data_IF_126416204258
#
_entry.id   IF_126416204258
#
_cell.length_a   1.000
_cell.length_b   1.000
_cell.length_c   1.000
_cell.angle_alpha   90.00
_cell.angle_beta   90.00
_cell.angle_gamma   90.00
#
_symmetry.space_group_name_H-M   'P 1'
#
loop_
_entity.id
_entity.type
_entity.pdbx_description
1 polymer ?
#
# COMPACT_ATOMS: atom_id res chain seq x y z
N UNK A 1 -4.17 9.08 6.56
CA UNK A 1 -3.59 9.84 5.62
C UNK A 1 -5.30 10.32 5.22
N UNK A 2 -6.17 10.12 5.03
CA UNK A 2 -7.46 10.29 3.97
C UNK A 2 -8.10 11.65 5.22
N UNK A 3 -8.39 11.44 6.25
CA UNK A 3 -8.53 12.47 7.67
C UNK A 3 -7.70 14.13 7.60
N UNK A 4 -6.41 13.71 7.36
CA UNK A 4 -5.37 14.51 7.01
C UNK A 4 -5.80 15.47 6.26
N UNK A 5 -5.94 15.08 4.46
CA UNK A 5 -6.07 15.98 3.56
C UNK A 5 -7.67 16.64 3.44
N UNK A 6 -8.55 15.79 3.87
CA UNK A 6 -10.15 16.02 3.67
C UNK A 6 -10.79 16.11 5.14
N UNK A 7 -10.50 15.86 5.94
CA UNK A 7 -11.14 15.87 7.15
C UNK A 7 -11.12 17.37 7.55
N UNK A 8 -12.37 18.18 8.49
CA UNK A 8 -12.40 18.89 9.11
C UNK A 8 -11.87 19.32 10.26
N UNK A 9 -11.59 20.47 10.77
CA UNK A 9 -10.60 20.68 12.08
C UNK A 9 -10.98 19.41 13.51
N UNK A 10 -12.94 18.89 13.60
CA UNK A 10 -13.44 18.48 14.41
C UNK A 10 -13.50 16.81 14.32
N UNK A 11 -13.31 16.46 13.13
CA UNK A 11 -12.64 15.10 12.66
C UNK A 11 -11.44 15.17 13.02
N UNK A 12 -10.58 15.67 12.69
CA UNK A 12 -8.76 15.86 12.86
C UNK A 12 -8.70 15.67 14.33
N UNK A 13 -9.32 16.28 15.13
CA UNK A 13 -8.88 16.40 16.46
C UNK A 13 -9.29 15.26 17.35
N UNK A 14 -11.24 14.79 17.00
CA UNK A 14 -11.27 13.36 17.69
C UNK A 14 -10.34 12.14 17.04
N UNK A 15 -10.47 12.07 15.44
CA UNK A 15 -9.54 10.75 15.17
C UNK A 15 -8.14 10.37 14.90
N UNK A 16 -7.41 11.75 14.78
CA UNK A 16 -6.24 11.68 15.06
C UNK A 16 -5.32 12.18 16.34
N UNK A 17 -5.97 13.05 16.82
CA UNK A 17 -5.61 12.98 18.37
C UNK A 17 -5.45 12.05 19.06
N UNK A 18 -6.60 10.89 18.97
CA UNK A 18 -6.28 9.37 20.18
C UNK A 18 -5.13 8.76 19.44
N UNK A 19 -5.11 8.98 18.35
CA UNK A 19 -3.68 8.29 17.59
C UNK A 19 -2.15 8.86 18.05
N UNK A 20 -2.16 9.88 18.66
CA UNK A 20 -0.98 10.69 19.49
C UNK A 20 -1.14 10.53 20.93
N UNK A 21 -2.29 10.20 21.64
CA UNK A 21 -2.36 10.08 22.75
C UNK A 21 -2.22 8.68 23.85
N UNK A 22 -2.85 7.46 22.39
CA UNK A 22 -2.32 5.86 22.43
C UNK A 22 -1.81 5.31 21.33
N UNK A 23 -1.34 3.76 21.40
CA UNK A 23 -0.55 3.37 20.53
C UNK A 23 -1.86 2.74 19.66
N UNK A 24 -2.57 3.18 19.24
CA UNK A 24 -3.77 2.74 18.55
C UNK A 24 -4.12 2.88 17.13
N UNK A 25 -4.27 1.42 16.44
CA UNK A 25 -4.38 1.52 15.51
C UNK A 25 -5.36 1.84 14.10
N UNK A 26 -5.24 2.21 13.11
CA UNK A 26 -6.77 2.53 12.43
C UNK A 26 -6.09 1.40 10.86
N UNK A 27 -7.39 1.54 9.59
CA UNK A 27 -7.35 0.74 9.08
C UNK A 27 -8.01 1.85 7.67
N UNK A 28 -8.06 1.07 6.23
CA UNK A 28 -8.21 1.89 4.98
C UNK A 28 -8.64 0.69 3.88
N UNK A 29 -10.23 1.17 3.93
CA UNK A 29 -11.14 -0.15 3.45
C UNK A 29 -11.45 0.69 2.39
N UNK A 30 -11.09 -0.07 1.17
CA UNK A 30 -11.57 0.38 -0.41
C UNK A 30 -11.84 -1.19 -0.84
N UNK A 31 -10.44 -2.42 -1.29
CA UNK A 31 -11.05 -3.28 -1.93
C UNK A 31 -11.76 -3.86 -1.01
N UNK A 32 -12.67 -4.62 -2.47
CA UNK A 32 -13.58 -5.84 -2.02
C UNK A 32 -13.18 -7.22 -2.74
N UNK A 33 -13.74 -8.26 -2.42
CA UNK A 33 -13.55 -9.39 -3.09
C UNK A 33 -13.38 -9.41 -4.49
N UNK A 34 -14.50 -8.30 -5.14
CA UNK A 34 -14.76 -8.29 -6.65
C UNK A 34 -14.05 -7.14 -7.12
N UNK A 35 -13.44 -6.33 -6.61
CA UNK A 35 -12.79 -4.97 -7.03
C UNK A 35 -11.74 -4.82 -6.26
N UNK A 36 -10.56 -4.73 -6.43
CA UNK A 36 -9.17 -3.62 -6.56
C UNK A 36 -8.26 -3.04 -7.19
N UNK A 37 -7.78 -3.25 -8.14
CA UNK A 37 -7.61 -2.20 -8.87
C UNK A 37 -8.27 -1.22 -9.21
N UNK A 38 -9.53 -2.19 -10.14
CA UNK A 38 -11.21 -1.02 -10.17
C UNK A 38 -11.83 -0.78 -8.90
N UNK A 39 -11.06 0.77 -8.39
CA UNK A 39 -11.35 1.32 -7.47
C UNK A 39 -12.79 1.59 -7.68
N UNK A 40 -13.22 1.51 -8.88
CA UNK A 40 -14.98 2.57 -9.32
C UNK A 40 -15.58 1.62 -9.77
N UNK A 41 -15.20 -0.07 -9.79
CA UNK A 41 -16.15 -0.62 -9.40
C UNK A 41 -16.82 -2.08 -8.24
N UNK A 42 -16.61 -0.76 -7.14
CA UNK A 42 -16.59 -1.14 -5.50
C UNK A 42 -18.02 -1.03 -5.52
N UNK A 43 -18.55 -2.06 -4.74
CA UNK A 43 -19.83 -2.08 -4.77
C UNK A 43 -20.84 -2.33 -3.44
N UNK A 44 -19.82 -2.00 -1.77
CA UNK A 44 -20.45 -1.53 -0.56
C UNK A 44 -21.40 -0.25 -1.08
N UNK A 45 -22.31 -0.11 -0.59
CA UNK A 45 -23.86 1.31 -0.24
C UNK A 45 -23.23 1.83 0.79
N UNK A 46 -23.53 3.07 0.36
CA UNK A 46 -23.90 4.04 1.55
C UNK A 46 -25.11 5.07 1.01
N UNK A 47 -26.04 4.75 2.09
CA UNK A 47 -27.89 5.06 1.97
C UNK A 47 -28.06 6.02 2.60
N UNK A 48 -28.20 7.06 2.61
CA UNK A 48 -28.65 8.13 3.38
C UNK A 48 -30.09 7.75 4.00
N UNK A 49 -29.77 8.12 4.91
CA UNK A 49 -31.20 7.95 6.15
C UNK A 49 -31.25 8.96 7.28
N UNK A 50 -31.98 10.02 6.95
CA UNK A 50 -31.92 10.95 7.42
C UNK A 50 -30.53 11.79 8.21
N UNK A 51 -30.20 11.51 9.17
CA UNK A 51 -28.62 12.09 9.78
C UNK A 51 -27.79 11.63 9.96
N UNK A 52 -27.38 10.05 9.52
CA UNK A 52 -26.91 9.43 9.45
C UNK A 52 -27.00 8.36 7.91
N UNK A 53 -25.75 7.56 7.42
CA UNK A 53 -25.81 6.71 6.46
C UNK A 53 -26.07 5.10 6.96
N UNK A 54 -26.65 4.08 6.14
CA UNK A 54 -26.67 2.90 6.38
C UNK A 54 -25.50 2.06 5.19
N UNK A 55 -24.49 1.61 5.60
CA UNK A 55 -23.29 0.94 4.74
C UNK A 55 -23.67 -0.50 5.24
N UNK A 56 -23.83 -0.84 3.57
CA UNK A 56 -23.91 -2.19 3.46
C UNK A 56 -22.89 -2.99 2.42
N UNK A 57 -22.24 -3.91 2.84
CA UNK A 57 -21.30 -4.69 1.80
C UNK A 57 -19.67 -5.27 2.29
N UNK A 58 -19.05 -5.72 2.01
CA UNK A 58 -17.87 -6.06 1.95
C UNK A 58 -16.53 -5.97 1.55
N UNK A 59 -15.76 -5.90 2.74
CA UNK A 59 -14.12 -4.98 1.97
C UNK A 59 -13.52 -6.06 2.31
N UNK A 60 -12.30 -6.19 1.46
CA UNK A 60 -11.30 -7.52 1.42
C UNK A 60 -9.67 -6.75 1.46
N UNK A 61 -9.03 -7.81 2.16
CA UNK A 61 -7.48 -7.66 2.01
C UNK A 61 -7.35 -5.98 3.44
N UNK A 62 -8.09 -5.94 4.47
CA UNK A 62 -7.72 -4.64 4.92
C UNK A 62 -6.81 -5.03 6.11
N UNK A 63 -5.36 -4.31 5.71
CA UNK A 63 -4.75 -4.54 6.66
C UNK A 63 -4.78 -3.24 8.00
N UNK A 64 -4.42 -4.38 9.22
CA UNK A 64 -5.24 -3.72 10.43
C UNK A 64 -6.34 -4.37 10.72
N UNK A 65 -7.16 -5.09 9.61
CA UNK A 65 -8.58 -5.17 9.58
C UNK A 65 -8.96 -5.43 11.05
N UNK A 66 -8.60 -6.45 12.16
CA UNK A 66 -8.56 -6.81 13.37
C UNK A 66 -8.33 -6.01 14.87
N UNK A 67 -7.21 -4.99 14.02
CA UNK A 67 -6.81 -4.52 15.13
C UNK A 67 -7.01 -2.60 15.25
N UNK A 68 -7.60 -2.18 14.42
CA UNK A 68 -8.04 -1.19 13.76
C UNK A 68 -9.05 -0.39 14.97
N UNK A 69 -8.70 0.95 15.64
CA UNK A 69 -9.85 1.65 16.34
C UNK A 69 -10.69 2.39 15.51
N UNK A 70 -10.20 2.60 14.52
CA UNK A 70 -10.93 3.45 13.26
C UNK A 70 -10.97 3.13 11.45
N UNK A 71 -11.88 3.13 10.74
CA UNK A 71 -11.67 2.63 9.67
C UNK A 71 -11.93 3.99 9.03
N UNK A 72 -10.93 4.17 7.77
CA UNK A 72 -11.64 4.90 6.80
C UNK A 72 -11.98 4.09 5.77
N UNK A 73 -13.77 4.04 5.38
CA UNK A 73 -14.07 3.52 4.52
C UNK A 73 -14.80 4.50 2.46
N UNK A 74 -14.18 3.83 1.82
CA UNK A 74 -15.40 4.07 0.41
C UNK A 74 -15.72 3.20 0.50
N UNK A 75 -17.51 4.25 -0.05
CA UNK A 75 -18.57 3.43 0.06
C UNK A 75 -19.54 4.06 -1.50
N UNK A 76 -20.30 3.35 -2.35
CA UNK A 76 -21.02 4.00 -3.17
C UNK A 76 -22.56 4.39 -3.01
N UNK A 77 -22.25 6.09 -2.53
CA UNK A 77 -23.26 6.89 -2.40
C UNK A 77 -24.39 6.76 -3.60
N UNK A 78 -24.06 6.90 -4.74
CA UNK A 78 -24.56 7.19 -6.06
C UNK A 78 -25.22 5.85 -6.53
N UNK A 79 -26.78 6.22 -6.16
CA UNK A 79 -27.13 4.29 -7.07
C UNK A 79 -27.24 4.44 -8.58
N UNK A 80 -26.82 5.62 -9.23
CA UNK A 80 -27.03 5.40 -10.49
C UNK A 80 -25.69 4.71 -11.16
N UNK A 81 -25.76 4.07 -12.61
CA UNK A 81 -24.90 3.06 -12.64
C UNK A 81 -23.78 3.66 -13.60
N UNK A 82 -24.58 5.15 -14.22
CA UNK A 82 -23.54 5.89 -15.31
C UNK A 82 -23.55 6.90 -14.47
N UNK A 83 -23.50 7.25 -12.98
CA UNK A 83 -22.81 8.36 -11.79
C UNK A 83 -21.20 8.06 -11.94
N UNK A 84 -20.59 9.34 -12.94
CA UNK A 84 -19.27 8.93 -12.72
C UNK A 84 -18.30 8.81 -11.62
N UNK A 85 -17.22 8.19 -11.74
CA UNK A 85 -16.59 8.17 -10.54
C UNK A 85 -15.79 9.10 -9.31
N UNK A 86 -15.50 10.74 -9.99
CA UNK A 86 -15.34 11.56 -9.13
C UNK A 86 -16.57 12.11 -8.43
N UNK A 87 -17.69 11.40 -8.86
CA UNK A 87 -19.30 11.64 -7.81
C UNK A 87 -20.05 10.56 -7.29
N UNK A 88 -19.62 9.49 -7.58
CA UNK A 88 -20.73 8.19 -7.18
C UNK A 88 -20.27 7.29 -5.90
N UNK A 89 -18.96 8.32 -4.80
CA UNK A 89 -18.08 7.82 -4.26
C UNK A 89 -18.41 8.54 -2.88
N UNK A 90 -18.83 8.38 -1.73
CA UNK A 90 -18.36 8.61 -0.39
C UNK A 90 -17.08 8.30 0.48
N UNK A 91 -16.53 9.41 1.09
CA UNK A 91 -15.43 8.54 2.31
C UNK A 91 -16.21 8.90 3.37
N UNK A 92 -15.80 7.90 4.27
CA UNK A 92 -15.88 7.71 5.63
C UNK A 92 -15.28 7.39 6.89
N UNK A 93 -15.24 7.94 8.00
CA UNK A 93 -14.79 7.48 9.42
C UNK A 93 -15.86 6.71 10.00
N UNK A 94 -15.54 5.43 10.58
CA UNK A 94 -16.19 4.34 10.69
C UNK A 94 -15.20 3.73 11.93
N UNK A 95 -16.21 4.32 13.01
CA UNK A 95 -15.53 3.38 14.74
C UNK A 95 -15.78 2.15 14.48
N UNK A 96 -14.64 1.11 14.56
CA UNK A 96 -14.89 0.00 14.66
C UNK A 96 -15.65 -0.99 15.40
N UNK A 97 -15.91 -0.94 16.68
CA UNK A 97 -17.10 -0.88 17.60
C UNK A 97 -18.21 -0.67 17.30
N UNK A 98 -18.81 -0.12 16.19
CA UNK A 98 -20.12 0.33 15.74
C UNK A 98 -20.90 -1.13 15.26
N UNK A 99 -22.09 -1.45 15.92
CA UNK A 99 -22.93 -2.47 15.30
C UNK A 99 -22.69 -2.88 14.18
N UNK A 100 -23.12 -3.92 13.46
CA UNK A 100 -23.29 -4.28 12.33
C UNK A 100 -21.88 -4.59 11.62
N UNK A 101 -20.62 -4.15 12.27
CA UNK A 101 -19.20 -4.48 11.59
C UNK A 101 -18.93 -5.89 12.03
N UNK A 102 -18.91 -6.74 11.11
CA UNK A 102 -18.33 -8.03 11.48
C UNK A 102 -17.07 -8.48 11.01
N UNK A 103 -15.68 -8.62 11.47
CA UNK A 103 -14.32 -8.56 11.39
C UNK A 103 -14.24 -10.29 10.97
N UNK A 104 -13.59 -10.54 10.05
CA UNK A 104 -13.64 -12.03 9.41
C UNK A 104 -11.97 -12.61 10.13
N UNK A 105 -11.94 -14.08 9.76
CA UNK A 105 -10.31 -14.28 10.22
C UNK A 105 -9.27 -13.54 9.78
N UNK A 106 -8.30 -13.94 10.10
CA UNK A 106 -6.62 -13.52 9.96
C UNK A 106 -6.70 -14.54 8.75
N UNK A 107 -6.04 -14.03 7.73
CA UNK A 107 -5.68 -14.72 6.16
C UNK A 107 -4.17 -14.93 6.18
N UNK A 108 -3.78 -16.07 6.04
CA UNK A 108 -2.72 -16.78 5.80
C UNK A 108 -2.10 -16.56 4.85
N UNK A 109 -1.37 -14.95 4.23
CA UNK A 109 -0.65 -15.24 3.08
C UNK A 109 0.63 -15.78 3.46
N UNK A 110 1.50 -15.78 2.11
CA UNK A 110 3.08 -15.91 1.52
C UNK A 110 4.11 -14.99 2.40
N UNK A 111 3.44 -14.20 2.52
CA UNK A 111 4.73 -12.66 3.07
C UNK A 111 4.28 -11.68 3.94
N UNK A 112 4.37 -11.04 4.78
CA UNK A 112 4.06 -10.35 6.06
C UNK A 112 3.23 -10.74 6.81
N UNK A 113 3.94 -12.24 7.02
CA UNK A 113 2.66 -13.18 8.14
C UNK A 113 2.51 -12.13 9.58
N UNK A 114 2.94 -11.59 9.93
CA UNK A 114 3.05 -11.03 11.25
C UNK A 114 1.63 -10.03 11.52
N UNK A 115 1.71 -9.38 10.03
CA UNK A 115 0.73 -7.93 9.09
C UNK A 115 -0.52 -8.82 9.69
N UNK A 116 -1.53 -8.13 10.31
CA UNK A 116 -2.82 -8.50 10.42
C UNK A 116 -3.80 -8.18 9.16
N UNK A 117 -4.26 -8.78 8.46
CA UNK A 117 -4.93 -8.64 7.29
C UNK A 117 -6.49 -9.34 7.31
N UNK A 118 -7.32 -9.23 7.10
CA UNK A 118 -9.13 -9.21 7.41
C UNK A 118 -9.86 -9.26 6.11
N UNK A 119 -10.75 -10.20 6.04
CA UNK A 119 -12.01 -9.18 5.38
C UNK A 119 -13.21 -8.89 6.23
N UNK A 120 -13.87 -7.90 6.32
CA UNK A 120 -14.82 -7.49 6.78
C UNK A 120 -16.13 -6.98 6.18
N UNK A 121 -16.79 -7.59 6.66
CA UNK A 121 -18.46 -7.27 6.46
C UNK A 121 -19.32 -6.22 7.12
N UNK A 122 -20.01 -5.29 6.83
CA UNK A 122 -20.66 -4.14 7.01
C UNK A 122 -22.36 -4.42 6.73
N UNK A 123 -23.05 -4.83 7.96
CA UNK A 123 -24.63 -4.96 7.77
C UNK A 123 -25.08 -4.09 8.75
N UNK A 124 -25.81 -3.29 7.71
CA UNK A 124 -26.46 -2.22 8.12
C UNK A 124 -25.79 -1.02 9.12
N UNK A 125 -24.47 -1.12 9.00
CA UNK A 125 -23.63 -0.09 9.56
C UNK A 125 -24.19 1.29 9.55
N UNK A 126 -24.43 1.63 11.05
CA UNK A 126 -24.99 3.44 10.42
C UNK A 126 -24.13 4.33 10.98
N UNK A 127 -23.33 4.86 9.98
CA UNK A 127 -22.50 6.11 10.66
C UNK A 127 -22.90 7.67 10.29
N UNK A 128 -22.78 8.38 11.30
CA UNK A 128 -23.61 9.58 11.10
C UNK A 128 -22.79 10.66 9.88
N UNK A 129 -23.69 11.52 9.82
CA UNK A 129 -23.58 12.39 8.80
C UNK A 129 -22.00 13.31 8.67
N UNK A 130 -21.41 13.41 9.96
CA UNK A 130 -20.41 14.31 10.84
C UNK A 130 -19.38 13.37 10.27
N UNK A 131 -19.31 12.40 10.66
CA UNK A 131 -18.34 11.38 9.79
C UNK A 131 -17.80 11.33 8.26
N UNK A 132 -18.45 12.14 7.24
CA UNK A 132 -18.23 12.13 6.14
C UNK A 132 -17.31 12.98 5.72
N UNK A 133 -16.38 12.87 4.83
CA UNK A 133 -15.03 13.47 4.77
C UNK A 133 -14.95 14.22 3.38
N UNK A 134 -15.44 15.89 3.62
CA UNK A 134 -15.79 16.63 2.33
C UNK A 134 -17.13 16.47 2.38
N UNK A 135 -17.71 15.75 1.84
CA UNK A 135 -19.32 15.55 1.68
C UNK A 135 -19.34 14.87 0.75
N UNK A 136 -20.94 14.31 -0.16
CA UNK A 136 -21.28 13.37 -0.36
C UNK A 136 -20.35 13.51 -2.25
N UNK A 137 -20.00 11.98 -2.72
CA UNK A 137 -19.47 11.93 -4.27
C UNK A 137 -18.39 12.59 -4.07
N UNK A 138 -17.44 13.35 -2.79
CA UNK A 138 -15.93 13.59 -2.67
C UNK A 138 -15.12 12.50 -2.64
N UNK A 139 -15.44 11.50 -2.12
CA UNK A 139 -15.05 10.09 -1.71
C UNK A 139 -13.56 9.58 -2.95
N UNK A 140 -13.48 9.78 -4.03
CA UNK A 140 -13.05 8.78 -5.15
C UNK A 140 -11.89 10.24 -4.99
N UNK A 141 -11.85 11.12 -4.79
CA UNK A 141 -10.98 11.94 -4.97
C UNK A 141 -10.44 12.52 -3.74
N UNK A 142 -10.51 12.19 -2.56
CA UNK A 142 -9.98 11.36 -1.18
C UNK A 142 -9.35 10.66 -1.03
N UNK A 143 -9.84 9.23 -1.59
CA UNK A 143 -9.04 7.91 -2.14
C UNK A 143 -8.05 8.31 -2.88
N UNK A 144 -8.11 8.77 -3.94
CA UNK A 144 -7.09 9.02 -4.77
C UNK A 144 -5.83 10.43 -4.57
N UNK A 145 -6.33 11.10 -3.65
CA UNK A 145 -5.31 12.45 -3.19
C UNK A 145 -4.51 11.88 -2.17
N UNK A 146 -5.05 10.55 -1.30
CA UNK A 146 -4.18 9.49 -0.79
C UNK A 146 -3.13 9.31 -0.64
N UNK A 147 -3.35 8.46 -2.28
CA UNK A 147 -2.48 7.70 -3.02
C UNK A 147 -0.96 8.67 -3.03
N UNK A 148 -1.37 9.71 -3.25
CA UNK A 148 -0.46 10.67 -3.42
C UNK A 148 1.28 10.64 -2.64
N UNK A 149 0.37 10.20 -1.41
CA UNK A 149 0.76 10.41 -0.07
C UNK A 149 1.31 9.52 0.24
N UNK A 150 1.33 8.56 0.62
CA UNK A 150 1.11 7.11 0.17
C UNK A 150 1.55 6.52 0.00
N UNK A 151 2.21 6.68 -1.37
CA UNK A 151 2.96 5.57 -2.74
C UNK A 151 4.24 5.91 -2.21
N UNK A 152 5.12 6.92 -2.33
CA UNK A 152 6.24 7.78 -1.77
C UNK A 152 6.92 6.30 -0.54
N UNK A 153 5.36 6.23 0.64
CA UNK A 153 6.11 5.44 1.76
C UNK A 153 6.40 4.17 1.55
N UNK A 154 5.08 3.25 0.53
CA UNK A 154 5.30 2.06 0.82
C UNK A 154 6.77 1.77 -0.41
N UNK A 155 6.87 2.80 -1.77
CA UNK A 155 7.84 2.22 -2.18
C UNK A 155 9.52 2.46 -1.63
N UNK A 156 9.38 3.36 -0.19
CA UNK A 156 10.43 3.16 0.76
C UNK A 156 10.62 1.99 1.55
N UNK A 157 9.10 1.48 2.09
CA UNK A 157 9.12 0.08 2.71
C UNK A 157 10.06 -1.16 1.65
N UNK A 158 9.66 -1.06 0.18
CA UNK A 158 10.14 -1.91 -0.96
C UNK A 158 11.86 -1.82 -0.59
N UNK A 159 12.19 -0.84 -0.65
CA UNK A 159 13.42 -0.36 -0.59
C UNK A 159 14.37 -0.55 0.83
N UNK A 160 13.48 -0.91 1.72
CA UNK A 160 13.84 -1.13 2.82
C UNK A 160 14.26 -2.79 2.83
N UNK A 161 13.51 -3.13 2.29
CA UNK A 161 13.25 -4.96 1.84
C UNK A 161 14.50 -4.98 1.14
N UNK A 162 15.16 -4.56 -0.24
CA UNK A 162 16.09 -4.83 -1.13
C UNK A 162 17.40 -4.56 -0.48
N UNK A 163 17.11 -3.57 0.52
CA UNK A 163 19.10 -3.02 1.19
C UNK A 163 19.16 -4.04 1.90
N UNK A 164 17.82 -4.79 3.03
CA UNK A 164 18.08 -6.06 3.94
C UNK A 164 18.60 -7.35 3.08
N UNK A 165 18.15 -7.26 1.50
CA UNK A 165 18.67 -8.31 0.65
C UNK A 165 19.53 -8.23 0.16
N UNK A 166 20.53 -7.40 -0.07
CA UNK A 166 21.77 -7.04 -0.61
C UNK A 166 22.84 -7.26 0.59
N UNK A 167 22.45 -6.42 2.40
CA UNK A 167 23.09 -6.79 3.22
C UNK A 167 23.66 -8.11 3.34
N UNK A 168 22.47 -8.73 3.53
CA UNK A 168 22.64 -10.24 3.73
C UNK A 168 23.25 -11.06 2.66
N UNK A 169 23.45 -10.88 1.36
CA UNK A 169 23.88 -11.61 0.01
C UNK A 169 25.39 -10.88 0.35
N UNK A 170 25.84 -9.80 0.60
CA UNK A 170 26.87 -9.28 0.10
C UNK A 170 27.77 -9.51 1.57
N UNK A 171 27.51 -10.01 2.99
CA UNK A 171 27.60 -10.34 4.11
C UNK A 171 28.43 -11.92 3.90
N UNK A 172 27.42 -12.51 3.27
CA UNK A 172 28.05 -14.08 3.39
C UNK A 172 28.63 -14.09 2.46
N UNK A 173 28.74 -13.46 1.05
CA UNK A 173 29.69 -13.63 -0.09
C UNK A 173 30.94 -13.04 0.32
N UNK A 174 31.50 -12.31 1.24
CA UNK A 174 32.44 -11.83 2.44
C UNK A 174 33.17 -13.20 2.68
N UNK A 175 31.84 -13.99 3.27
CA UNK A 175 32.51 -15.06 4.56
C UNK A 175 32.73 -16.46 3.80
N UNK A 176 32.01 -16.98 2.65
CA UNK A 176 31.88 -18.30 2.43
C UNK A 176 32.62 -18.38 0.91
N UNK A 177 33.09 -19.42 1.13
CA UNK A 177 34.68 -19.69 -0.08
C UNK A 177 33.69 -21.25 -0.92
N UNK A 178 34.26 -20.76 -2.11
CA UNK A 178 34.17 -22.25 -3.14
C UNK A 178 35.44 -21.84 -3.82
N UNK A 179 35.85 -23.12 -5.00
CA UNK A 179 37.21 -23.43 -5.43
C UNK A 179 38.36 -22.17 -5.06
N UNK A 180 38.56 -21.86 -3.50
CA UNK A 180 39.51 -21.41 -3.15
C UNK A 180 39.62 -19.78 -2.68
N UNK A 181 38.21 -19.30 -3.23
CA UNK A 181 38.19 -17.93 -3.18
C UNK A 181 37.03 -17.80 -2.32
N UNK A 182 36.23 -16.19 -1.89
CA UNK A 182 35.30 -15.75 -1.12
C UNK A 182 34.82 -15.96 -2.45
N UNK A 183 33.53 -16.03 -2.28
CA UNK A 183 32.09 -15.41 -2.99
C UNK A 183 32.74 -14.28 -3.70
N UNK A 184 32.38 -13.29 -3.56
CA UNK A 184 32.89 -11.99 -3.94
C UNK A 184 33.87 -11.97 -5.06
N UNK A 185 35.31 -12.51 -5.26
CA UNK A 185 35.99 -12.68 -5.80
C UNK A 185 35.59 -13.82 -6.90
N UNK A 186 34.30 -14.11 -7.18
CA UNK A 186 33.83 -15.01 -8.68
C UNK A 186 33.26 -13.54 -9.51
N UNK A 187 33.99 -13.24 -10.42
CA UNK A 187 33.44 -12.44 -11.18
C UNK A 187 31.42 -12.36 -11.53
N UNK A 188 31.08 -13.35 -11.27
CA UNK A 188 30.13 -13.56 -11.24
C UNK A 188 28.84 -12.94 -10.47
N UNK A 189 29.23 -13.09 -9.35
CA UNK A 189 28.78 -12.76 -8.12
C UNK A 189 29.29 -11.13 -7.68
N UNK A 190 29.92 -11.01 -8.03
CA UNK A 190 30.55 -9.76 -7.90
C UNK A 190 29.70 -8.69 -8.75
N UNK A 191 28.89 -8.78 -10.14
CA UNK A 191 28.07 -8.58 -10.91
C UNK A 191 27.33 -8.40 -10.36
N UNK A 192 26.63 -9.06 -9.77
CA UNK A 192 25.05 -9.66 -9.07
C UNK A 192 25.08 -8.48 -7.90
N UNK A 193 26.22 -8.30 -7.14
CA UNK A 193 26.14 -7.32 -6.03
C UNK A 193 26.18 -5.84 -6.71
N UNK A 194 27.03 -5.72 -7.57
CA UNK A 194 27.17 -4.47 -8.41
C UNK A 194 25.39 -3.91 -8.65
N UNK A 195 25.00 -4.94 -9.36
CA UNK A 195 23.77 -4.48 -10.25
C UNK A 195 22.89 -4.70 -9.06
N UNK A 196 22.56 -4.98 -7.99
CA UNK A 196 21.83 -4.96 -6.76
C UNK A 196 22.12 -3.35 -6.29
N UNK A 197 23.20 -3.58 -6.01
CA UNK A 197 23.26 -1.86 -5.16
C UNK A 197 22.94 -0.56 -5.93
N UNK A 198 23.15 -0.71 -7.47
CA UNK A 198 22.57 0.05 -8.79
C UNK A 198 21.24 0.09 -8.19
N UNK A 199 20.79 -0.78 -8.29
CA UNK A 199 18.92 -1.04 -8.27
C UNK A 199 18.36 0.13 -7.01
N UNK A 200 19.14 -0.71 -5.53
CA UNK A 200 18.83 0.39 -4.47
C UNK A 200 18.94 1.38 -4.65
N UNK A 201 19.96 2.20 -5.00
CA UNK A 201 20.22 3.44 -5.00
C UNK A 201 19.44 3.78 -5.73
N UNK A 202 19.18 3.63 -7.32
CA UNK A 202 18.17 4.34 -7.90
C UNK A 202 16.62 4.00 -7.61
N UNK A 203 16.59 3.23 -7.18
CA UNK A 203 15.03 2.69 -6.18
C UNK A 203 14.82 4.17 -5.12
N UNK A 204 16.14 4.34 -4.65
CA UNK A 204 15.99 5.18 -3.22
C UNK A 204 15.68 6.58 -3.63
N UNK A 205 16.03 6.68 -4.46
CA UNK A 205 15.98 8.54 -4.94
C UNK A 205 15.01 8.88 -6.06
N UNK A 206 14.57 7.94 -6.11
CA UNK A 206 12.80 7.83 -7.36
C UNK A 206 11.51 7.98 -6.08
N UNK A 207 11.75 7.35 -4.99
CA UNK A 207 10.88 8.12 -3.71
C UNK A 207 11.20 9.06 -3.13
N UNK A 208 12.70 9.25 -2.96
CA UNK A 208 12.91 10.57 -2.25
C UNK A 208 12.00 11.34 -2.82
N UNK A 209 12.91 11.78 -4.69
CA UNK A 209 11.74 12.53 -5.62
C UNK A 209 10.59 12.23 -5.27
N UNK A 210 9.44 11.70 -5.62
CA UNK A 210 8.17 10.90 -5.33
C UNK A 210 7.63 12.00 -3.97
N UNK A 211 8.59 11.83 -2.95
CA UNK A 211 7.94 12.52 -1.44
C UNK A 211 8.46 13.85 -1.56
N UNK A 212 9.51 14.50 -1.64
CA UNK A 212 9.88 15.87 -2.02
C UNK A 212 8.95 16.85 -3.22
N UNK A 213 8.17 16.20 -4.16
CA UNK A 213 7.40 16.46 -5.17
C UNK A 213 6.00 17.32 -4.34
N UNK A 214 5.24 16.37 -3.31
CA UNK A 214 4.41 16.43 -2.83
C UNK A 214 4.43 17.01 -1.22
N UNK A 215 5.69 17.08 -0.67
CA UNK A 215 5.79 18.46 0.20
C UNK A 215 6.49 19.94 -0.31
N UNK A 216 6.85 19.75 -1.47
CA UNK A 216 7.12 21.07 -2.48
C UNK A 216 5.23 21.52 -2.65
N UNK A 217 4.27 20.52 -2.22
CA UNK A 217 3.07 21.23 -2.54
C UNK A 217 2.44 20.78 -4.00
N UNK A 218 3.35 20.16 -5.09
CA UNK A 218 3.26 19.80 -6.33
C UNK A 218 2.35 18.48 -6.33
N UNK A 219 1.24 18.38 -7.17
CA UNK A 219 0.75 16.78 -7.67
C UNK A 219 1.90 16.06 -8.09
N UNK A 220 2.09 14.94 -7.51
CA UNK A 220 3.10 13.77 -7.24
C UNK A 220 3.30 12.75 -7.98
N UNK A 221 1.85 12.27 -8.64
CA UNK A 221 1.16 10.77 -9.63
C UNK A 221 1.93 10.62 -9.99
N UNK A 222 2.89 11.07 -10.98
CA UNK A 222 3.86 10.74 -12.10
C UNK A 222 5.05 9.79 -11.39
N UNK A 223 5.90 10.71 -10.35
CA UNK A 223 6.92 10.19 -9.71
C UNK A 223 6.53 9.41 -8.34
N UNK A 224 5.59 9.21 -7.99
CA UNK A 224 5.06 8.20 -7.16
C UNK A 224 4.64 6.91 -8.05
N UNK A 225 4.04 6.71 -8.67
CA UNK A 225 3.96 5.73 -9.45
C UNK A 225 5.37 5.52 -10.27
N UNK A 226 5.82 5.86 -10.67
CA UNK A 226 7.47 5.20 -11.27
C UNK A 226 8.05 4.67 -9.74
N UNK A 227 8.26 5.58 -8.70
CA UNK A 227 8.61 4.69 -7.17
C UNK A 227 8.30 3.56 -7.27
N UNK A 228 6.90 3.73 -6.98
CA UNK A 228 6.37 2.36 -6.68
C UNK A 228 6.59 0.93 -7.46
N UNK A 229 6.36 1.48 -8.85
CA UNK A 229 6.58 0.49 -9.49
C UNK A 229 7.96 -0.35 -9.63
N UNK A 230 8.59 0.62 -9.93
CA UNK A 230 10.27 0.35 -10.21
C UNK A 230 11.11 0.11 -8.49
N UNK A 231 10.80 0.46 -7.33
CA UNK A 231 10.92 -0.24 -5.79
C UNK A 231 10.35 -2.08 -5.62
N UNK A 232 9.40 -1.67 -6.38
CA UNK A 232 8.29 -2.51 -6.29
C UNK A 232 9.25 -3.95 -7.11
N UNK A 233 9.58 -3.62 -8.24
CA UNK A 233 9.82 -4.75 -9.10
C UNK A 233 11.65 -5.19 -8.65
N UNK A 234 12.41 -4.38 -8.21
CA UNK A 234 13.48 -4.39 -7.76
C UNK A 234 13.63 -5.34 -6.49
N UNK A 235 12.86 -5.11 -5.37
CA UNK A 235 12.70 -5.75 -4.29
C UNK A 235 12.52 -7.48 -4.41
N UNK A 236 12.22 -7.26 -5.15
CA UNK A 236 11.67 -8.84 -5.94
C UNK A 236 12.86 -9.17 -6.26
N UNK A 237 13.59 -8.85 -7.47
CA UNK A 237 14.88 -8.95 -7.78
C UNK A 237 15.44 -9.65 -6.71
N UNK A 238 15.93 -8.53 -6.04
CA UNK A 238 17.30 -8.28 -5.33
C UNK A 238 17.02 -9.55 -3.77
N UNK A 239 15.27 -9.98 -3.79
CA UNK A 239 15.39 -11.12 -3.00
C UNK A 239 15.72 -12.10 -3.40
N UNK A 240 14.96 -12.66 -4.51
CA UNK A 240 15.49 -13.66 -5.20
C UNK A 240 16.82 -13.75 -5.67
N UNK A 241 17.84 -12.63 -6.13
CA UNK A 241 19.32 -13.12 -5.85
C UNK A 241 20.03 -13.19 -4.69
N UNK A 242 19.72 -12.62 -3.48
CA UNK A 242 19.84 -12.61 -2.11
C UNK A 242 20.08 -14.53 -1.82
N UNK A 243 18.83 -14.81 -2.40
CA UNK A 243 18.69 -16.41 -1.72
C UNK A 243 19.55 -17.18 -3.02
N UNK A 244 20.06 -16.41 -4.50
CA UNK A 244 20.45 -17.71 -4.83
C UNK A 244 22.35 -16.92 -4.69
N UNK A 245 22.86 -16.64 -3.99
CA UNK A 245 24.12 -16.02 -3.64
C UNK A 245 24.17 -17.27 -2.40
N UNK A 246 23.11 -16.68 -1.45
CA UNK A 246 23.30 -18.12 -0.40
C UNK A 246 23.32 -19.49 -0.53
N UNK A 247 22.73 -19.68 -2.01
CA UNK A 247 22.73 -21.06 -2.18
C UNK A 247 21.45 -22.00 -1.60
N UNK A 248 22.12 -22.71 -1.30
CA UNK A 248 21.06 -23.80 -0.40
C UNK A 248 20.50 -23.59 1.18
N UNK A 249 21.59 -22.76 1.30
CA UNK A 249 21.51 -22.07 2.77
C UNK A 249 20.45 -21.24 2.19
N UNK A 250 20.47 -20.44 1.38
CA UNK A 250 19.24 -19.34 1.44
C UNK A 250 17.79 -19.98 1.04
N UNK A 251 17.87 -20.91 0.49
CA UNK A 251 16.34 -22.06 0.48
C UNK A 251 15.72 -22.06 1.57
N UNK A 252 16.80 -22.00 2.82
CA UNK A 252 16.10 -22.83 4.65
C UNK A 252 16.07 -21.98 4.91
N UNK A 253 15.05 -22.09 6.25
CA UNK A 253 14.37 -20.74 7.19
C UNK A 253 15.28 -20.62 7.98
N UNK A 254 16.24 -21.04 8.46
CA UNK A 254 17.26 -20.68 9.27
C UNK A 254 18.23 -19.46 8.59
N UNK A 255 17.92 -19.34 7.65
CA UNK A 255 18.67 -17.94 6.62
C UNK A 255 17.58 -16.78 6.62
N UNK A 256 17.61 -15.97 6.63
CA UNK A 256 16.89 -15.07 6.65
C UNK A 256 16.41 -14.53 4.87
N UNK A 257 17.02 -14.73 3.98
CA UNK A 257 16.39 -14.72 2.15
C UNK A 257 15.15 -14.77 2.02
N UNK A 258 15.22 -16.07 2.49
CA UNK A 258 13.49 -16.71 2.01
C UNK A 258 12.51 -15.99 2.48
N UNK A 259 12.04 -15.54 3.56
CA UNK A 259 11.72 -14.67 4.28
C UNK A 259 11.27 -13.18 3.61
N UNK A 260 12.79 -12.81 2.98
CA UNK A 260 12.61 -11.53 2.34
C UNK A 260 11.89 -11.55 0.47
N UNK A 261 12.11 -12.85 0.64
CA UNK A 261 11.51 -12.95 -1.05
C UNK A 261 10.01 -13.36 -0.95
N UNK A 262 9.31 -14.30 -0.11
CA UNK A 262 8.41 -14.16 0.39
C UNK A 262 7.59 -12.85 0.63
N UNK A 263 8.10 -11.89 1.46
CA UNK A 263 7.75 -10.72 1.71
C UNK A 263 7.83 -9.29 0.74
N UNK A 264 8.35 -9.43 -0.32
CA UNK A 264 8.71 -8.63 -1.40
C UNK A 264 7.50 -8.70 -2.52
N UNK A 265 7.32 -9.86 -2.18
CA UNK A 265 5.58 -10.08 -3.42
C UNK A 265 4.70 -9.08 -3.33
N UNK A 266 4.25 -8.38 -2.41
CA UNK A 266 3.30 -7.67 -1.79
C UNK A 266 3.17 -6.31 -2.68
N UNK A 267 4.91 -5.63 -2.57
CA UNK A 267 4.89 -4.49 -3.40
C UNK A 267 4.63 -4.31 -4.69
N UNK A 268 4.52 -5.70 -5.19
CA UNK A 268 3.92 -5.63 -6.94
C UNK A 268 2.64 -5.48 -6.94
N UNK A 269 1.73 -5.67 -5.90
CA UNK A 269 0.45 -6.10 -5.90
C UNK A 269 -0.39 -4.82 -5.04
N UNK A 270 -0.24 -4.93 -3.73
CA UNK A 270 -1.21 -3.77 -3.23
C UNK A 270 -0.66 -2.22 -3.13
N UNK A 271 -1.68 -0.96 -2.64
CA UNK A 271 -1.16 0.30 -3.22
C UNK A 271 -0.66 0.55 -4.63
N UNK A 272 -2.19 -0.68 -5.64
CA UNK A 272 -1.73 -0.30 -6.95
C UNK A 272 -1.00 -0.99 -7.39
N UNK A 273 -1.48 -2.25 -8.78
CA UNK A 273 -0.44 -3.35 -9.01
C UNK A 273 0.86 -2.49 -10.23
N UNK A 274 1.55 -3.86 -10.10
CA UNK A 274 2.44 -3.07 -11.18
C UNK A 274 2.19 -2.72 -12.56
N UNK A 275 0.94 -2.97 -13.23
CA UNK A 275 0.15 -3.12 -13.77
C UNK A 275 -0.43 -2.02 -14.11
N UNK A 276 -1.32 -1.43 -12.82
CA UNK A 276 -1.73 -0.13 -12.82
C UNK A 276 -0.81 0.92 -12.65
N UNK A 277 0.24 1.09 -12.14
CA UNK A 277 1.12 1.84 -12.24
C UNK A 277 1.83 2.26 -13.07
N UNK A 278 2.36 1.17 -14.03
CA UNK A 278 2.13 1.52 -15.86
C UNK A 278 1.23 2.04 -16.39
N UNK A 279 -0.53 1.87 -16.23
CA UNK A 279 -1.41 2.74 -16.68
C UNK A 279 -1.21 4.28 -16.49
N UNK A 280 -0.88 4.37 -14.90
CA UNK A 280 -0.50 5.68 -14.71
C UNK A 280 0.57 6.27 -14.98
N UNK A 281 1.79 5.75 -15.06
CA UNK A 281 2.55 6.60 -15.51
C UNK A 281 2.54 6.88 -17.29
N UNK A 282 2.08 5.98 -17.93
CA UNK A 282 1.90 6.04 -19.03
C UNK A 282 1.03 6.94 -19.55
N UNK A 283 -0.05 7.16 -18.85
CA UNK A 283 -1.36 8.49 -19.01
C UNK A 283 -0.56 9.80 -18.46
N UNK A 284 0.01 9.81 -17.36
CA UNK A 284 0.63 11.29 -16.90
C UNK A 284 1.58 11.46 -17.68
N UNK A 285 2.56 10.34 -18.78
CA UNK A 285 3.65 10.88 -19.73
C UNK A 285 2.93 11.43 -20.59
N UNK A 286 2.02 10.95 -21.28
CA UNK A 286 1.28 11.14 -22.72
C UNK A 286 0.87 12.59 -22.11
N UNK A 287 0.34 13.30 -20.90
CA UNK A 287 -0.36 14.69 -20.88
C UNK A 287 0.74 15.31 -20.32
N UNK A 288 1.76 14.80 -20.72
CA UNK A 288 3.01 15.74 -20.72
C UNK A 288 3.50 16.22 -21.80
N UNK A 289 3.55 15.56 -23.13
CA UNK A 289 3.75 15.44 -24.07
C UNK A 289 3.40 16.51 -24.92
N UNK A 290 4.28 17.99 -25.16
CA UNK A 290 3.84 18.80 -25.92
C UNK A 290 4.42 19.00 -26.93
N UNK A 291 4.22 19.89 -28.57
CA UNK A 291 5.73 19.15 -29.66
C UNK A 291 5.99 20.96 -29.44
#
# INVERSE_FOLDING_TARGET
MPIIIAGNDQQKKKYLGRMTEEPLMCAYCVTEPGAGSDVAGIKTKAEKKGDEYIINGQKMWITNGGKANWYFLLARSDPDPKAPANKAFTGFIVEADTPGIQIGRKELNMGQRCSDTRGIVFEDVKVPKENVLIGDGAGFKVAMGAFDKTRPVVAAGAVGLAQRALDEATKYALERKTFGKLLVEHQAISFMLAEMAMKVELARMSYQRAAWEVDSGRRNTYYASIAKAFAGDIANQLATDAVQILGGNGFNTEYPVEKLMRDAKIYQIYEGTSQIQRLIVAREHIDKYKN
#
